data_IF_343703300729
#
_entry.id   IF_343703300729
#
_cell.length_a   1.000
_cell.length_b   1.000
_cell.length_c   1.000
_cell.angle_alpha   90.00
_cell.angle_beta   90.00
_cell.angle_gamma   90.00
#
_symmetry.space_group_name_H-M   'P 1'
#
loop_
_entity.id
_entity.type
_entity.pdbx_description
1 polymer ?
#
# COMPACT_ATOMS: atom_id res chain seq x y z
N UNK A 1 20.03 -5.53 17.45
CA UNK A 1 19.11 -3.92 17.75
C UNK A 1 18.80 -4.59 19.10
N UNK A 2 18.66 -3.49 20.45
CA UNK A 2 18.53 -3.88 21.75
C UNK A 2 17.01 -4.60 22.14
N UNK A 3 17.27 -5.57 22.12
CA UNK A 3 15.64 -6.19 22.80
C UNK A 3 15.52 -6.30 24.17
N UNK A 4 16.07 -5.75 25.04
CA UNK A 4 15.93 -5.00 26.55
C UNK A 4 15.42 -3.79 26.35
N UNK A 5 15.75 -2.84 25.30
CA UNK A 5 15.45 -1.19 25.11
C UNK A 5 14.36 -1.69 24.76
N UNK A 6 13.58 -2.91 23.68
CA UNK A 6 12.23 -2.72 22.82
C UNK A 6 10.88 -3.05 24.05
N UNK A 7 12.12 -3.59 25.23
CA UNK A 7 11.50 -4.65 26.34
C UNK A 7 10.47 -3.04 27.26
N UNK A 8 11.92 -2.59 27.61
CA UNK A 8 11.66 -1.27 28.82
C UNK A 8 10.49 -0.32 28.18
N UNK A 9 10.56 0.10 26.80
CA UNK A 9 9.60 0.95 26.30
C UNK A 9 8.46 0.37 26.04
N UNK A 10 8.21 -0.93 25.93
CA UNK A 10 7.16 -1.65 25.70
C UNK A 10 6.48 -1.23 26.96
N UNK A 11 7.04 -1.51 28.41
CA UNK A 11 6.73 -1.81 29.86
C UNK A 11 6.36 -0.31 30.11
N UNK A 12 6.76 0.79 29.80
CA UNK A 12 6.25 2.47 30.05
C UNK A 12 4.97 2.53 29.28
N UNK A 13 4.91 2.31 27.94
CA UNK A 13 4.00 2.36 26.78
C UNK A 13 2.37 1.82 27.47
N UNK A 14 2.59 0.35 28.07
CA UNK A 14 1.63 -0.15 28.62
C UNK A 14 1.24 0.70 30.03
N UNK A 15 1.75 0.99 30.91
CA UNK A 15 1.85 1.30 32.29
C UNK A 15 1.26 3.14 31.39
N UNK A 16 2.01 3.94 31.29
CA UNK A 16 1.24 5.00 31.00
C UNK A 16 -0.30 4.69 30.24
N UNK A 17 -0.60 3.53 29.21
CA UNK A 17 -1.88 3.76 28.68
C UNK A 17 -2.59 3.57 30.26
N UNK A 18 -2.36 2.38 30.57
CA UNK A 18 -3.30 2.43 32.02
C UNK A 18 -4.00 3.58 32.81
N UNK A 19 -3.31 5.00 32.82
CA UNK A 19 -3.67 5.87 33.58
C UNK A 19 -4.43 6.87 32.96
N UNK A 20 -4.02 6.91 31.38
CA UNK A 20 -4.40 7.95 30.96
C UNK A 20 -6.09 7.85 30.77
N UNK A 21 -6.84 9.29 30.76
CA UNK A 21 -8.39 9.10 30.15
C UNK A 21 -8.22 8.59 28.97
N UNK A 22 -9.61 7.88 28.90
CA UNK A 22 -10.29 7.43 27.62
C UNK A 22 -10.01 8.18 26.33
N UNK A 23 -9.84 8.89 26.06
CA UNK A 23 -9.86 10.41 25.13
C UNK A 23 -8.38 10.20 24.60
N UNK A 24 -7.85 9.78 25.84
CA UNK A 24 -5.93 10.12 24.97
C UNK A 24 -4.84 8.68 24.87
N UNK A 25 -5.93 7.87 25.25
CA UNK A 25 -5.78 6.10 24.74
C UNK A 25 -6.14 6.68 23.49
N UNK A 26 -7.14 6.70 23.03
CA UNK A 26 -7.20 6.50 21.81
C UNK A 26 -6.82 7.57 20.67
N UNK A 27 -6.19 9.10 21.01
CA UNK A 27 -5.20 9.71 20.56
C UNK A 27 -3.98 8.84 20.05
N UNK A 28 -3.44 7.65 21.33
CA UNK A 28 -2.40 7.18 21.08
C UNK A 28 -2.57 6.06 20.05
N UNK A 29 -3.40 5.25 19.90
CA UNK A 29 -4.29 4.31 19.04
C UNK A 29 -4.06 4.39 17.54
N UNK A 30 -4.36 5.94 17.63
CA UNK A 30 -4.43 6.35 16.41
C UNK A 30 -3.03 6.95 16.21
N UNK A 31 -1.84 7.41 16.48
CA UNK A 31 -0.48 7.54 16.59
C UNK A 31 0.15 6.45 16.16
N UNK A 32 -0.07 5.41 16.89
CA UNK A 32 0.71 4.06 16.59
C UNK A 32 -0.03 3.34 15.39
N UNK A 33 -0.96 3.55 14.89
CA UNK A 33 -1.65 3.23 13.73
C UNK A 33 -0.95 4.05 12.29
N UNK A 34 -0.56 5.46 13.14
CA UNK A 34 -0.15 6.49 11.69
C UNK A 34 1.39 6.07 11.67
N UNK A 35 1.80 5.97 12.49
CA UNK A 35 3.68 4.94 12.53
C UNK A 35 3.44 3.72 11.70
N UNK A 36 2.15 2.98 12.09
CA UNK A 36 2.46 1.44 11.53
C UNK A 36 2.28 1.98 9.75
N UNK A 37 1.56 2.61 9.66
CA UNK A 37 0.76 3.17 8.31
C UNK A 37 2.31 3.73 7.24
N UNK A 38 2.90 4.18 8.10
CA UNK A 38 4.24 4.95 8.11
C UNK A 38 5.03 4.23 7.35
N UNK A 39 5.14 3.05 8.32
CA UNK A 39 6.48 2.14 8.01
C UNK A 39 5.91 1.35 6.87
N UNK A 40 5.07 0.63 6.32
CA UNK A 40 4.41 0.02 5.24
C UNK A 40 4.58 1.06 4.11
N UNK A 41 4.01 2.41 4.24
CA UNK A 41 4.68 3.33 3.21
C UNK A 41 5.78 3.28 2.98
N UNK A 42 7.09 3.70 4.00
CA UNK A 42 8.20 3.41 3.82
C UNK A 42 8.82 2.21 3.01
N UNK A 43 8.25 1.00 3.65
CA UNK A 43 8.50 -0.27 2.86
C UNK A 43 8.13 -0.15 1.22
N UNK A 44 7.21 0.19 0.60
CA UNK A 44 6.59 0.41 -0.37
C UNK A 44 7.44 1.36 -0.95
N UNK A 45 7.51 2.26 -0.70
CA UNK A 45 8.31 3.69 -1.05
C UNK A 45 9.98 3.10 -1.86
N UNK A 46 10.35 1.96 -0.70
CA UNK A 46 11.56 1.52 -0.60
C UNK A 46 11.58 0.57 -2.03
N UNK A 47 10.38 -0.07 -2.57
CA UNK A 47 10.59 -0.85 -3.90
C UNK A 47 10.24 -0.18 -5.12
N UNK A 48 9.62 1.25 -4.94
CA UNK A 48 9.45 2.23 -5.94
C UNK A 48 10.97 3.06 -6.00
N UNK A 49 11.78 2.47 -7.08
CA UNK A 49 12.84 3.43 -8.03
C UNK A 49 12.76 3.92 -9.01
N UNK A 50 12.59 5.68 -8.28
CA UNK A 50 12.02 6.95 -8.66
C UNK A 50 12.71 6.96 -10.37
N UNK A 51 14.04 6.36 -10.25
CA UNK A 51 14.87 5.86 -11.67
C UNK A 51 13.60 5.26 -12.55
N UNK A 52 13.51 4.41 -12.29
CA UNK A 52 12.50 3.24 -12.83
C UNK A 52 11.58 3.95 -13.28
N UNK A 53 10.67 4.13 -12.64
CA UNK A 53 9.15 4.87 -12.66
C UNK A 53 9.31 5.76 -13.75
N UNK A 54 10.35 7.05 -13.50
CA UNK A 54 10.95 8.06 -14.42
C UNK A 54 11.02 7.57 -15.72
N UNK A 55 11.59 6.37 -15.94
CA UNK A 55 11.72 5.56 -17.55
C UNK A 55 10.73 5.03 -17.94
N UNK A 56 9.94 4.26 -17.31
CA UNK A 56 8.43 3.75 -17.55
C UNK A 56 7.99 4.81 -18.22
N UNK A 57 7.68 5.80 -17.30
CA UNK A 57 6.78 6.93 -17.95
C UNK A 57 7.43 7.92 -19.05
N UNK A 58 8.23 7.68 -19.40
CA UNK A 58 8.92 8.33 -20.74
C UNK A 58 8.74 7.38 -21.60
N UNK A 59 8.60 5.73 -21.86
CA UNK A 59 8.37 4.96 -22.80
C UNK A 59 6.83 5.05 -22.48
N UNK A 60 5.90 5.39 -21.91
CA UNK A 60 4.17 5.39 -22.19
C UNK A 60 4.21 6.55 -23.05
N UNK A 61 4.87 7.96 -22.65
CA UNK A 61 5.19 9.37 -23.41
C UNK A 61 5.18 8.87 -24.27
N UNK A 62 5.98 8.68 -25.04
CA UNK A 62 6.71 8.13 -26.25
C UNK A 62 5.87 6.91 -27.52
N UNK A 63 5.00 6.23 -26.57
CA UNK A 63 4.37 5.30 -27.20
C UNK A 63 3.08 6.42 -26.92
N UNK A 64 2.18 6.66 -26.55
CA UNK A 64 0.83 7.86 -26.47
C UNK A 64 1.56 8.56 -27.21
N UNK A 65 2.76 9.59 -27.79
CA UNK A 65 3.00 9.93 -28.89
C UNK A 65 2.53 10.00 -30.18
N UNK A 66 2.50 8.80 -30.28
CA UNK A 66 2.51 7.69 -31.94
C UNK A 66 1.07 7.39 -32.18
N UNK A 67 0.61 7.39 -33.46
CA UNK A 67 -1.14 6.92 -33.81
C UNK A 67 -0.91 5.18 -33.41
N UNK A 68 0.14 4.54 -32.89
CA UNK A 68 -0.12 3.28 -32.68
C UNK A 68 -0.50 2.88 -31.49
N UNK A 69 -0.71 3.69 -30.33
CA UNK A 69 -0.73 4.05 -29.19
C UNK A 69 -2.39 3.56 -29.23
N UNK A 70 -2.96 4.29 -29.66
CA UNK A 70 -4.76 3.76 -30.20
C UNK A 70 -5.23 2.30 -30.10
N UNK A 71 -4.23 1.79 -31.28
CA UNK A 71 -4.79 0.24 -31.59
C UNK A 71 -3.82 -0.76 -30.67
N UNK A 72 -3.22 -0.38 -29.70
CA UNK A 72 -2.69 -0.87 -28.27
C UNK A 72 -3.42 -1.31 -27.57
N UNK A 73 -4.28 0.02 -27.03
CA UNK A 73 -5.02 0.30 -25.87
C UNK A 73 -6.06 0.20 -25.92
N UNK A 74 -6.44 -0.33 -27.63
CA UNK A 74 -8.24 -0.72 -27.75
C UNK A 74 -7.77 -2.06 -27.49
N UNK A 75 -6.56 -3.09 -27.98
CA UNK A 75 -6.61 -4.27 -27.75
C UNK A 75 -6.30 -4.94 -26.58
N UNK A 76 -5.79 -3.90 -25.67
CA UNK A 76 -5.59 -4.18 -23.89
C UNK A 76 -6.64 -4.08 -23.74
N UNK A 77 -7.11 -3.24 -24.14
CA UNK A 77 -9.06 -3.18 -23.38
C UNK A 77 -10.00 -4.27 -23.72
N UNK A 78 -9.93 -4.76 -24.78
CA UNK A 78 -10.21 -5.87 -25.21
C UNK A 78 -9.78 -6.73 -24.84
N UNK A 79 -9.01 -7.11 -24.24
CA UNK A 79 -8.18 -8.22 -23.64
C UNK A 79 -8.77 -8.13 -21.91
N UNK A 80 -8.65 -6.94 -21.31
CA UNK A 80 -9.16 -6.94 -19.62
C UNK A 80 -10.75 -7.67 -20.45
N UNK A 81 -11.62 -7.18 -20.95
CA UNK A 81 -13.06 -7.39 -20.90
C UNK A 81 -12.51 -8.38 -21.24
N UNK A 82 -12.42 -9.53 -22.16
CA UNK A 82 -12.32 -10.87 -22.16
C UNK A 82 -11.93 -11.58 -21.03
N UNK A 83 -10.84 -11.22 -20.25
CA UNK A 83 -10.79 -11.69 -18.82
C UNK A 83 -11.98 -11.67 -18.07
N UNK A 84 -12.39 -10.43 -17.80
CA UNK A 84 -13.76 -10.15 -17.24
C UNK A 84 -14.76 -10.86 -17.32
N UNK A 85 -14.91 -11.47 -18.81
CA UNK A 85 -16.27 -11.94 -19.16
C UNK A 85 -15.80 -13.60 -18.57
N UNK A 86 -14.87 -13.99 -18.66
CA UNK A 86 -14.16 -15.56 -18.33
C UNK A 86 -14.03 -15.56 -17.27
N UNK A 87 -14.37 -14.58 -16.04
CA UNK A 87 -14.28 -14.42 -14.40
C UNK A 87 -12.73 -14.94 -14.11
N UNK A 88 -11.59 -14.47 -14.99
CA UNK A 88 -10.46 -14.29 -14.40
C UNK A 88 -9.98 -12.90 -13.53
N UNK A 89 -10.89 -12.17 -13.68
CA UNK A 89 -11.29 -10.95 -12.86
C UNK A 89 -11.45 -11.20 -11.10
N UNK A 90 -10.51 -10.53 -10.38
CA UNK A 90 -11.17 -10.81 -8.94
C UNK A 90 -11.24 -9.73 -8.34
N UNK A 91 -12.42 -9.69 -7.56
CA UNK A 91 -12.37 -7.83 -6.52
C UNK A 91 -11.42 -7.98 -5.75
N UNK A 92 -11.03 -6.53 -5.90
CA UNK A 92 -10.08 -6.29 -4.66
C UNK A 92 -10.72 -6.17 -3.59
N UNK A 93 -10.85 -7.00 -2.47
CA UNK A 93 -10.82 -7.23 -1.30
C UNK A 93 -9.91 -6.55 0.23
N UNK A 94 -10.29 -5.85 0.79
CA UNK A 94 -9.72 -5.71 2.07
C UNK A 94 -10.58 -6.30 3.61
N UNK A 95 -9.25 -6.45 4.49
CA UNK A 95 -9.59 -6.68 5.56
C UNK A 95 -9.68 -6.12 6.44
N UNK A 96 -10.50 -6.26 7.72
CA UNK A 96 -10.35 -4.71 8.74
C UNK A 96 -9.46 -3.81 9.53
N UNK A 97 -8.22 -4.47 8.53
CA UNK A 97 -7.06 -3.57 8.97
C UNK A 97 -6.39 -2.73 7.37
N UNK A 98 -7.45 -2.42 6.59
CA UNK A 98 -6.72 -1.80 5.57
C UNK A 98 -6.07 -2.61 4.65
N UNK A 99 -5.74 -4.07 4.81
CA UNK A 99 -4.60 -4.60 3.82
C UNK A 99 -5.56 -5.02 3.07
N UNK A 100 -4.98 -5.17 1.69
CA UNK A 100 -5.55 -6.36 0.32
C UNK A 100 -5.30 -7.36 0.65
N UNK A 101 -6.44 -8.29 0.37
CA UNK A 101 -6.70 -9.80 0.68
C UNK A 101 -6.46 -10.30 -0.92
N UNK A 102 -5.14 -10.72 -0.60
CA UNK A 102 -4.84 -11.23 -2.19
C UNK A 102 -5.62 -12.63 -2.52
N UNK A 103 -6.44 -13.02 -3.06
CA UNK A 103 -6.87 -14.36 -3.53
C UNK A 103 -6.04 -15.35 -3.75
N UNK A 104 -6.05 -16.43 -3.85
CA UNK A 104 -5.25 -17.69 -3.84
C UNK A 104 -5.46 -18.34 -5.54
#
# INVERSE_FOLDING_TARGET
MDTIASQKYEQILINTMRILPSERVEQLVDFARFLQAQSLSDQLMQEENSAAVAADNARWDALLATNQSQDLLEKLADEALAEYRAGKAQPMRFDDAGRMIIPQ
#
